data_IF_591370553756
#
_entry.id   IF_591370553756
#
_cell.length_a   1.000
_cell.length_b   1.000
_cell.length_c   1.000
_cell.angle_alpha   90.00
_cell.angle_beta   90.00
_cell.angle_gamma   90.00
#
_symmetry.space_group_name_H-M   'P 1'
#
loop_
_entity.id
_entity.type
_entity.pdbx_description
1 polymer ?
#
# COMPACT_ATOMS: atom_id res chain seq x y z
N UNK A 1 -19.87 52.51 -48.81
CA UNK A 1 -19.35 50.75 -48.22
C UNK A 1 -18.58 50.81 -47.74
N UNK A 2 -19.10 50.41 -46.40
CA UNK A 2 -17.39 50.56 -45.40
C UNK A 2 -17.39 48.84 -44.89
N UNK A 3 -16.18 48.17 -45.60
CA UNK A 3 -15.83 46.65 -45.12
C UNK A 3 -15.26 46.86 -43.77
N UNK A 4 -16.41 45.85 -43.08
CA UNK A 4 -15.88 45.79 -41.67
C UNK A 4 -14.65 44.24 -42.01
N UNK A 5 -13.37 44.50 -41.34
CA UNK A 5 -12.49 43.30 -41.43
C UNK A 5 -12.85 42.76 -40.45
N UNK A 6 -13.28 41.33 -40.37
CA UNK A 6 -13.15 40.67 -38.96
C UNK A 6 -11.74 40.15 -38.71
N UNK A 7 -11.33 40.42 -37.86
CA UNK A 7 -10.21 39.97 -37.39
C UNK A 7 -10.45 38.69 -36.20
N UNK A 8 -10.31 37.78 -37.22
CA UNK A 8 -10.19 36.09 -36.30
C UNK A 8 -8.92 36.43 -35.60
N UNK A 9 -9.41 36.29 -34.16
CA UNK A 9 -7.81 35.75 -33.18
C UNK A 9 -7.76 34.29 -33.34
N UNK A 10 -6.93 34.11 -33.79
CA UNK A 10 -6.98 32.38 -33.23
C UNK A 10 -6.16 31.78 -32.06
N UNK A 11 -6.71 31.49 -30.96
CA UNK A 11 -6.11 31.23 -29.79
C UNK A 11 -6.05 29.85 -30.03
N UNK A 12 -4.12 29.82 -29.94
CA UNK A 12 -3.72 28.54 -30.31
C UNK A 12 -3.97 27.99 -29.13
N UNK A 13 -4.57 27.23 -28.63
CA UNK A 13 -4.44 25.95 -27.44
C UNK A 13 -3.14 25.02 -27.55
N UNK A 14 -2.26 25.74 -26.92
CA UNK A 14 -1.01 24.67 -26.21
C UNK A 14 -1.36 23.84 -25.23
N UNK A 15 -2.45 22.71 -25.85
CA UNK A 15 -2.04 21.11 -24.60
C UNK A 15 -0.83 21.34 -24.73
N UNK A 16 -0.29 21.08 -22.81
CA UNK A 16 0.70 21.44 -22.76
C UNK A 16 0.90 19.37 -23.14
N UNK A 17 2.22 19.08 -23.73
CA UNK A 17 2.02 17.53 -23.91
C UNK A 17 2.29 16.77 -22.75
N UNK A 18 1.78 15.67 -22.43
CA UNK A 18 2.13 14.70 -21.25
C UNK A 18 3.76 14.57 -20.17
N UNK A 19 3.36 14.76 -19.79
CA UNK A 19 4.88 14.55 -18.94
C UNK A 19 5.41 13.53 -19.12
N UNK A 20 6.72 13.00 -19.50
CA UNK A 20 7.79 11.57 -20.06
C UNK A 20 8.88 11.83 -18.69
N UNK A 21 8.97 10.54 -17.93
CA UNK A 21 10.11 10.54 -17.47
C UNK A 21 10.92 8.90 -17.20
N UNK A 22 12.10 8.94 -17.62
CA UNK A 22 12.72 7.25 -18.02
C UNK A 22 12.81 7.15 -16.80
N UNK A 23 12.32 6.26 -16.38
CA UNK A 23 13.17 4.98 -15.07
C UNK A 23 13.78 3.77 -15.43
N UNK A 24 14.69 3.16 -14.35
CA UNK A 24 15.56 2.22 -15.18
C UNK A 24 14.71 0.93 -15.63
N UNK A 25 13.65 0.90 -15.54
CA UNK A 25 12.85 -0.60 -15.94
C UNK A 25 12.21 0.30 -16.85
N UNK A 26 11.94 1.84 -17.85
CA UNK A 26 11.27 1.73 -18.69
C UNK A 26 10.83 2.83 -18.82
N UNK A 27 9.74 3.88 -19.92
CA UNK A 27 9.41 5.22 -19.69
C UNK A 27 8.22 5.16 -19.16
N UNK A 28 7.77 6.42 -18.69
CA UNK A 28 6.53 6.43 -18.75
C UNK A 28 6.11 7.83 -18.16
N UNK A 29 4.29 7.77 -19.31
CA UNK A 29 3.95 8.89 -19.42
C UNK A 29 2.80 9.21 -18.44
N UNK A 30 2.50 10.49 -17.50
CA UNK A 30 1.63 10.45 -16.65
C UNK A 30 0.81 11.89 -17.16
N UNK A 31 0.40 12.63 -16.65
CA UNK A 31 -0.77 13.70 -16.52
C UNK A 31 -0.51 14.71 -15.69
N UNK A 32 -0.80 16.34 -16.56
CA UNK A 32 -0.33 17.37 -15.83
C UNK A 32 -1.75 17.72 -14.82
N UNK A 33 -2.03 18.16 -14.46
CA UNK A 33 -3.46 18.40 -13.73
C UNK A 33 -3.04 19.72 -12.53
N UNK A 34 -4.04 20.25 -11.79
CA UNK A 34 -4.18 21.42 -11.20
C UNK A 34 -4.90 20.62 -9.59
N UNK A 35 -4.63 21.49 -8.09
CA UNK A 35 -5.03 21.46 -7.39
C UNK A 35 -6.55 21.92 -7.51
N UNK A 36 -8.26 21.65 -6.65
CA UNK A 36 -9.47 21.78 -7.32
C UNK A 36 -9.30 23.43 -6.11
N UNK A 37 -8.67 23.69 -5.28
CA UNK A 37 -8.87 24.69 -4.19
C UNK A 37 -7.97 25.99 -4.68
N UNK A 38 -6.32 25.85 -4.91
CA UNK A 38 -5.52 26.96 -5.35
C UNK A 38 -5.24 27.21 -6.72
N UNK A 39 -5.62 26.20 -7.42
CA UNK A 39 -4.85 25.89 -8.61
C UNK A 39 -3.97 25.40 -8.95
N UNK A 40 -2.98 24.78 -7.96
CA UNK A 40 -1.73 24.91 -8.33
C UNK A 40 -0.88 23.50 -9.46
N UNK A 41 -0.38 23.81 -9.83
CA UNK A 41 -0.23 22.89 -11.06
C UNK A 41 0.85 21.46 -10.26
N UNK A 42 0.50 20.67 -10.99
CA UNK A 42 0.89 19.03 -10.69
C UNK A 42 1.13 18.36 -11.78
N UNK A 43 2.22 17.17 -11.47
CA UNK A 43 2.11 15.82 -12.58
C UNK A 43 1.83 14.92 -11.36
N UNK A 44 1.21 13.86 -12.43
CA UNK A 44 0.74 12.84 -11.35
C UNK A 44 1.29 11.45 -12.56
N UNK A 45 1.96 10.39 -11.91
CA UNK A 45 2.28 9.22 -12.47
C UNK A 45 1.68 8.36 -11.85
N UNK A 46 0.72 7.63 -12.76
CA UNK A 46 -0.51 6.36 -11.47
C UNK A 46 0.19 5.43 -12.32
N UNK A 47 -0.51 4.59 -11.17
CA UNK A 47 -0.34 2.95 -11.58
C UNK A 47 0.96 2.42 -12.07
N UNK A 48 2.45 3.17 -11.75
CA UNK A 48 3.61 2.63 -12.19
C UNK A 48 3.57 1.12 -11.50
N UNK A 49 4.14 -0.20 -11.87
CA UNK A 49 4.33 -1.23 -11.86
C UNK A 49 5.75 -0.95 -10.76
N UNK A 50 5.66 -1.23 -9.00
CA UNK A 50 6.77 -1.14 -8.33
C UNK A 50 7.38 -2.84 -8.10
N UNK A 51 6.36 -3.48 -8.60
CA UNK A 51 6.90 -4.96 -7.98
C UNK A 51 6.18 -6.03 -9.19
N UNK A 52 6.81 -7.38 -9.38
CA UNK A 52 6.12 -8.16 -10.40
C UNK A 52 5.21 -8.42 -9.61
N UNK A 53 3.78 -8.88 -10.45
CA UNK A 53 2.31 -9.41 -10.10
C UNK A 53 2.76 -10.64 -9.28
N UNK A 54 2.33 -10.45 -7.87
CA UNK A 54 2.14 -11.46 -6.94
C UNK A 54 1.10 -12.99 -7.15
N UNK A 55 1.25 -13.21 -8.87
CA UNK A 55 0.37 -13.82 -9.23
C UNK A 55 0.85 -15.58 -9.38
N UNK A 56 0.05 -16.82 -9.11
CA UNK A 56 0.58 -17.90 -9.02
C UNK A 56 1.51 -18.46 -8.45
N UNK A 57 2.77 -19.07 -8.89
CA UNK A 57 3.90 -18.82 -7.83
C UNK A 57 4.60 -18.11 -6.89
N UNK A 58 3.93 -16.62 -7.26
CA UNK A 58 4.46 -15.48 -6.88
C UNK A 58 3.64 -15.33 -5.21
N UNK A 59 1.91 -15.59 -5.71
CA UNK A 59 1.07 -15.75 -4.45
C UNK A 59 1.65 -16.56 -3.05
N UNK A 60 1.67 -15.34 -1.80
CA UNK A 60 1.67 -15.34 -0.49
C UNK A 60 3.99 -15.56 -0.77
N UNK A 61 4.96 -15.19 -1.96
CA UNK A 61 5.80 -14.92 -1.54
C UNK A 61 6.45 -13.33 -1.73
N UNK A 62 7.53 -13.36 -1.11
CA UNK A 62 8.19 -11.75 -1.30
C UNK A 62 7.85 -11.16 -2.37
N UNK A 63 7.91 -9.52 -2.66
CA UNK A 63 7.78 -9.16 -4.18
C UNK A 63 9.19 -9.17 -4.49
N UNK A 64 9.33 -9.40 -6.00
CA UNK A 64 10.14 -9.76 -6.57
C UNK A 64 10.38 -7.95 -7.64
N UNK A 65 11.44 -7.98 -8.09
CA UNK A 65 11.19 -6.70 -9.30
C UNK A 65 10.24 -7.20 -10.17
N UNK A 66 9.59 -5.88 -11.32
CA UNK A 66 8.85 -5.89 -12.03
C UNK A 66 9.67 -6.23 -13.43
N UNK A 67 9.07 -7.04 -14.58
CA UNK A 67 9.87 -6.84 -15.64
C UNK A 67 10.01 -5.84 -16.46
N UNK A 68 10.89 -5.21 -17.28
CA UNK A 68 10.58 -4.05 -17.94
C UNK A 68 10.07 -4.05 -19.35
N UNK A 69 9.96 -2.89 -19.15
CA UNK A 69 8.48 -2.55 -20.53
C UNK A 69 8.78 -1.72 -21.70
N UNK A 70 9.04 -2.13 -23.02
CA UNK A 70 9.45 -1.55 -24.12
C UNK A 70 8.68 -0.35 -24.34
N UNK A 71 8.83 0.87 -24.77
CA UNK A 71 8.14 2.11 -25.27
C UNK A 71 8.01 3.02 -23.84
N UNK A 72 6.25 3.36 -23.95
CA UNK A 72 6.23 3.93 -22.95
C UNK A 72 4.76 3.70 -22.23
N UNK A 73 5.04 3.55 -20.80
CA UNK A 73 3.90 3.15 -20.24
C UNK A 73 3.25 4.28 -20.01
N UNK A 74 1.60 4.16 -19.91
CA UNK A 74 0.80 4.93 -19.82
C UNK A 74 0.54 5.13 -18.29
N UNK A 75 1.53 5.51 -17.49
CA UNK A 75 0.73 5.98 -15.95
C UNK A 75 -0.44 6.93 -15.79
N UNK A 76 -1.28 7.39 -16.45
CA UNK A 76 -2.43 8.04 -16.19
C UNK A 76 -3.58 7.93 -15.20
N UNK A 77 -3.91 6.64 -15.23
CA UNK A 77 -4.91 6.18 -14.14
C UNK A 77 -4.03 5.02 -13.15
N UNK A 78 -5.13 4.69 -11.96
CA UNK A 78 -4.80 3.70 -11.45
C UNK A 78 -6.12 3.11 -10.94
N UNK A 79 -6.17 2.48 -11.52
CA UNK A 79 -7.77 1.01 -11.62
C UNK A 79 -7.75 -0.10 -10.81
N UNK A 80 -6.26 -0.77 -10.62
CA UNK A 80 -6.01 -2.10 -10.18
C UNK A 80 -5.84 -1.69 -8.38
N UNK A 81 -6.54 -2.64 -7.34
CA UNK A 81 -6.65 -2.80 -6.39
C UNK A 81 -6.62 -4.14 -5.64
N UNK A 82 -6.08 -4.51 -4.57
CA UNK A 82 -5.28 -6.19 -4.15
C UNK A 82 -6.80 -6.38 -3.97
N UNK A 83 -7.49 -7.63 -3.94
CA UNK A 83 -8.37 -8.59 -3.07
C UNK A 83 -8.31 -8.21 -1.81
N UNK A 84 -9.90 -7.70 -1.43
CA UNK A 84 -10.10 -7.17 -0.44
C UNK A 84 -11.04 -7.94 0.46
N UNK A 85 -11.16 -8.41 2.05
CA UNK A 85 -11.52 -9.81 2.09
C UNK A 85 -13.16 -9.14 2.44
N UNK A 86 -14.36 -9.77 1.45
CA UNK A 86 -15.73 -9.67 1.43
C UNK A 86 -16.27 -7.65 1.08
N UNK A 87 -15.31 -7.52 -0.03
CA UNK A 87 -16.01 -6.64 -0.44
C UNK A 87 -16.24 -6.11 -1.68
N UNK A 88 -15.93 -7.01 -2.59
CA UNK A 88 -16.50 -7.21 -3.90
C UNK A 88 -16.10 -5.91 -4.55
N UNK A 89 -14.89 -5.49 -4.52
CA UNK A 89 -15.09 -3.77 -5.23
C UNK A 89 -14.26 -4.06 -6.43
N UNK A 90 -14.86 -3.40 -7.21
CA UNK A 90 -14.68 -3.20 -8.88
C UNK A 90 -12.78 -3.03 -9.17
N UNK A 91 -12.72 -4.04 -9.60
CA UNK A 91 -10.81 -3.85 -10.00
C UNK A 91 -10.19 -4.24 -9.16
N UNK A 92 -10.48 -4.79 -8.24
CA UNK A 92 -9.59 -6.64 -7.59
C UNK A 92 -9.44 -7.28 -8.30
N UNK A 93 -7.63 -7.43 -8.05
CA UNK A 93 -7.23 -8.16 -8.51
C UNK A 93 -5.42 -8.70 -7.93
N UNK A 94 -5.61 -9.75 -8.00
CA UNK A 94 -3.79 -9.87 -7.24
C UNK A 94 -2.69 -9.19 -7.71
N UNK A 95 -2.40 -8.68 -9.17
CA UNK A 95 -1.62 -7.84 -9.92
C UNK A 95 -2.37 -6.84 -9.67
N UNK A 96 -1.84 -6.05 -8.09
CA UNK A 96 -2.00 -4.67 -7.65
C UNK A 96 -0.90 -4.23 -7.03
N UNK A 97 0.54 -4.78 -7.02
CA UNK A 97 1.47 -3.88 -6.35
C UNK A 97 2.05 -2.30 -7.45
N UNK A 98 1.06 -1.60 -7.41
CA UNK A 98 1.39 -0.57 -8.24
C UNK A 98 1.72 0.73 -6.91
N UNK A 99 2.32 1.50 -7.51
CA UNK A 99 2.54 3.29 -6.98
C UNK A 99 2.68 4.36 -7.62
N UNK A 100 1.72 5.48 -7.05
CA UNK A 100 1.76 6.68 -7.58
C UNK A 100 2.62 7.32 -7.44
N UNK A 101 3.16 8.87 -8.30
CA UNK A 101 3.93 10.07 -7.75
C UNK A 101 3.04 11.00 -8.06
N UNK A 102 3.06 11.98 -7.11
CA UNK A 102 2.58 13.27 -7.46
C UNK A 102 3.30 14.37 -7.03
N UNK A 103 4.08 15.09 -8.24
CA UNK A 103 4.72 16.09 -7.74
C UNK A 103 4.55 17.73 -8.30
N UNK A 104 4.90 18.94 -7.97
CA UNK A 104 4.36 20.29 -8.44
C UNK A 104 5.64 20.45 -9.11
N UNK A 105 6.57 19.73 -9.45
CA UNK A 105 7.62 20.39 -9.98
C UNK A 105 8.48 20.57 -9.61
N UNK A 106 10.08 19.75 -9.03
CA UNK A 106 11.17 20.15 -7.99
C UNK A 106 10.97 20.76 -6.54
N UNK A 107 10.70 19.66 -5.79
CA UNK A 107 11.13 20.05 -4.06
C UNK A 107 11.57 18.89 -3.55
N UNK A 108 12.75 19.01 -2.36
CA UNK A 108 13.43 18.02 -1.76
C UNK A 108 12.61 17.42 -1.09
N UNK A 109 11.54 18.09 -0.02
CA UNK A 109 10.82 16.91 0.95
C UNK A 109 9.64 16.18 0.27
N UNK A 110 9.94 14.46 0.17
CA UNK A 110 9.23 13.37 -0.20
C UNK A 110 8.19 12.93 0.84
N UNK A 111 7.11 12.26 0.52
CA UNK A 111 6.09 11.61 1.72
C UNK A 111 5.45 10.40 1.04
N UNK A 112 5.69 9.60 1.76
CA UNK A 112 5.32 7.71 1.50
C UNK A 112 4.17 7.64 2.14
N UNK A 113 3.28 7.44 1.58
CA UNK A 113 1.79 7.56 2.29
C UNK A 113 1.55 6.21 2.11
N UNK A 114 0.92 5.25 3.35
CA UNK A 114 0.71 3.75 3.69
C UNK A 114 -0.72 4.55 4.23
N UNK A 115 -1.37 3.15 2.95
CA UNK A 115 -3.04 3.26 3.83
C UNK A 115 -3.85 2.18 4.30
N UNK A 116 -4.37 2.89 5.79
CA UNK A 116 -5.04 2.05 6.65
C UNK A 116 -6.41 1.00 5.70
N UNK A 117 -7.24 0.76 6.65
CA UNK A 117 -7.53 -0.28 6.19
C UNK A 117 -7.96 -1.30 7.05
N UNK A 118 -7.45 -1.67 8.33
CA UNK A 118 -7.25 -2.83 8.96
C UNK A 118 -6.45 -4.12 8.32
N UNK A 119 -5.49 -3.71 7.84
CA UNK A 119 -5.02 -4.79 6.71
C UNK A 119 -5.76 -5.88 5.97
N UNK A 120 -7.19 -5.28 6.02
CA UNK A 120 -7.65 -6.52 5.19
C UNK A 120 -8.43 -5.60 3.77
N UNK A 121 -8.67 -4.26 3.91
CA UNK A 121 -8.56 -3.78 2.60
C UNK A 121 -8.13 -1.89 2.70
N UNK A 122 -8.32 -1.57 1.26
CA UNK A 122 -7.95 0.14 1.19
C UNK A 122 -7.23 0.05 0.24
N UNK A 123 -6.44 1.28 -0.89
CA UNK A 123 -6.22 1.32 -2.16
C UNK A 123 -5.70 2.62 -2.32
N UNK A 124 -4.26 2.76 -2.92
CA UNK A 124 -3.69 3.94 -3.15
C UNK A 124 -4.26 4.70 -4.09
N UNK A 125 -5.45 4.41 -4.63
CA UNK A 125 -6.32 5.26 -5.92
C UNK A 125 -6.44 6.69 -6.21
N UNK A 126 -5.84 7.65 -6.61
CA UNK A 126 -6.20 8.85 -6.49
C UNK A 126 -8.18 9.71 -6.09
N UNK A 127 -8.54 8.81 -6.17
CA UNK A 127 -9.89 9.40 -5.89
C UNK A 127 -10.17 9.02 -3.84
N UNK A 128 -9.64 8.65 -3.82
CA UNK A 128 -9.68 8.18 -2.12
C UNK A 128 -8.37 8.95 -1.34
N UNK A 129 -7.51 9.22 -2.24
CA UNK A 129 -6.09 9.47 -1.13
C UNK A 129 -6.28 11.12 -1.91
N UNK A 130 -7.04 11.76 -2.42
CA UNK A 130 -6.94 13.01 -2.87
C UNK A 130 -5.68 14.23 -2.41
N UNK A 131 -4.74 14.17 -3.36
CA UNK A 131 -3.28 14.27 -3.14
C UNK A 131 -3.24 15.71 -3.00
N UNK A 132 -4.39 16.67 -3.25
CA UNK A 132 -4.68 18.09 -3.56
C UNK A 132 -4.37 19.04 -2.55
N UNK A 133 -4.25 18.63 -1.12
CA UNK A 133 -3.91 19.72 0.28
C UNK A 133 -2.59 19.31 0.30
N UNK A 134 -2.16 18.12 -0.19
CA UNK A 134 -0.79 17.78 0.33
C UNK A 134 0.38 18.28 -0.90
N UNK A 135 0.10 18.66 -2.02
CA UNK A 135 0.67 19.51 -2.96
C UNK A 135 0.63 20.68 -3.17
N UNK A 136 -0.45 21.25 -1.87
CA UNK A 136 -0.19 23.06 -1.88
C UNK A 136 0.99 22.83 -1.23
N UNK A 137 1.49 22.75 -0.53
CA UNK A 137 2.49 22.69 0.71
C UNK A 137 4.13 22.43 -0.07
N UNK A 138 4.06 21.81 -1.01
CA UNK A 138 5.39 22.02 -2.05
C UNK A 138 5.98 20.51 -1.57
N UNK A 139 5.48 19.43 -1.84
CA UNK A 139 5.98 18.08 -1.22
C UNK A 139 5.81 17.44 -2.54
N UNK A 140 6.71 16.17 -3.20
CA UNK A 140 6.36 14.93 -3.62
C UNK A 140 5.67 14.06 -3.06
N UNK A 141 4.46 13.31 -3.26
CA UNK A 141 3.32 12.48 -2.51
C UNK A 141 3.94 11.16 -3.31
N UNK A 142 4.09 10.31 -2.40
CA UNK A 142 4.32 8.93 -3.33
C UNK A 142 3.33 7.55 -2.46
N UNK A 143 1.91 7.52 -3.10
CA UNK A 143 1.05 6.54 -2.44
C UNK A 143 1.44 5.22 -3.22
N UNK A 144 1.11 3.89 -2.52
CA UNK A 144 1.54 2.68 -2.61
C UNK A 144 -0.23 1.47 -2.22
N UNK A 145 0.43 0.74 -3.20
CA UNK A 145 -0.44 -0.36 -3.01
C UNK A 145 0.57 -1.42 -2.49
N UNK A 146 -0.09 -2.16 -1.25
CA UNK A 146 0.46 -3.54 -0.65
C UNK A 146 -0.68 -4.55 -0.35
N UNK A 147 -0.24 -5.51 -0.39
CA UNK A 147 -0.98 -7.11 -0.70
C UNK A 147 -1.86 -6.67 0.84
N UNK A 148 -2.98 -6.71 1.08
CA UNK A 148 -3.94 -7.04 1.92
C UNK A 148 -4.34 -8.33 2.52
N UNK A 149 -5.25 -8.58 3.98
CA UNK A 149 -5.92 -10.29 3.46
C UNK A 149 -5.21 -11.18 3.96
N UNK A 150 -5.72 -12.30 3.06
CA UNK A 150 -4.75 -13.68 2.97
C UNK A 150 -3.50 -13.01 2.41
N UNK A 151 -4.00 -12.65 0.95
CA UNK A 151 -2.67 -12.48 0.01
C UNK A 151 -1.26 -11.72 0.72
N UNK A 152 -1.93 -10.64 2.10
CA UNK A 152 -0.76 -9.95 2.34
C UNK A 152 -0.10 -10.32 3.53
N UNK A 153 -1.07 -11.28 4.36
CA UNK A 153 -0.81 -11.89 5.47
C UNK A 153 -1.20 -13.10 6.17
N UNK A 154 -1.12 -13.74 5.18
CA UNK A 154 -1.43 -15.46 5.79
C UNK A 154 0.65 -15.77 6.11
N UNK A 155 0.16 -16.30 7.12
CA UNK A 155 1.22 -17.52 7.88
C UNK A 155 0.94 -18.47 8.05
N UNK A 156 2.01 -19.99 7.84
CA UNK A 156 2.12 -21.11 8.69
C UNK A 156 2.75 -20.89 9.59
N UNK A 157 3.59 -20.03 9.75
CA UNK A 157 4.26 -20.07 11.28
C UNK A 157 5.64 -20.76 11.07
N UNK A 158 6.33 -20.68 9.99
CA UNK A 158 7.56 -21.30 9.52
C UNK A 158 7.52 -20.47 8.42
N UNK A 159 8.80 -21.53 7.64
CA UNK A 159 9.72 -20.63 6.22
C UNK A 159 8.77 -20.85 5.39
N UNK A 160 8.01 -21.36 4.82
CA UNK A 160 6.75 -21.87 3.98
C UNK A 160 6.26 -20.32 3.61
N UNK A 161 5.13 -20.12 4.21
CA UNK A 161 4.64 -19.31 4.31
C UNK A 161 5.10 -17.88 5.42
N UNK A 162 6.23 -17.62 5.56
CA UNK A 162 6.37 -16.74 6.82
C UNK A 162 5.70 -15.67 7.32
N UNK A 163 4.70 -15.16 6.50
CA UNK A 163 4.15 -13.92 6.47
C UNK A 163 4.75 -12.44 6.42
N UNK A 164 3.69 -11.62 6.51
CA UNK A 164 3.91 -10.07 6.57
C UNK A 164 4.44 -10.03 4.79
N UNK A 165 3.74 -10.41 4.17
CA UNK A 165 4.08 -10.34 2.82
C UNK A 165 3.48 -8.45 2.07
N UNK A 166 2.34 -7.89 2.90
CA UNK A 166 1.94 -6.70 3.08
C UNK A 166 2.97 -5.92 3.21
N UNK A 167 3.70 -6.16 4.78
CA UNK A 167 4.66 -5.13 4.80
C UNK A 167 6.04 -5.38 3.82
N UNK A 168 6.25 -6.24 3.71
CA UNK A 168 7.61 -6.50 2.81
C UNK A 168 7.14 -5.72 1.30
N UNK A 169 5.47 -5.52 1.07
CA UNK A 169 5.11 -4.82 -0.47
C UNK A 169 5.81 -3.01 -0.07
N UNK A 170 5.26 -3.43 0.99
CA UNK A 170 5.49 -1.62 1.48
C UNK A 170 7.33 -1.40 1.74
N UNK A 171 7.70 -2.13 2.02
CA UNK A 171 9.16 -1.91 2.16
C UNK A 171 9.61 -1.86 0.88
N UNK A 172 9.50 -2.79 -0.16
CA UNK A 172 9.94 -2.76 -1.43
C UNK A 172 9.72 -1.42 -2.18
N UNK A 173 8.15 -1.05 -2.33
CA UNK A 173 7.44 0.73 -2.17
C UNK A 173 8.87 1.58 -2.07
N UNK A 174 9.10 1.06 -0.79
CA UNK A 174 9.83 2.05 -0.24
C UNK A 174 11.32 2.04 -0.53
N UNK A 175 12.34 0.89 -1.28
CA UNK A 175 13.26 0.97 -1.69
C UNK A 175 13.01 1.51 -3.58
N UNK A 176 12.33 1.23 -3.74
CA UNK A 176 11.38 1.93 -5.12
C UNK A 176 12.23 3.44 -5.03
N UNK A 177 11.10 3.47 -4.52
CA UNK A 177 11.65 5.89 -3.56
C UNK A 177 12.72 5.97 -3.79
N UNK A 178 13.68 5.12 -2.55
CA UNK A 178 15.14 5.08 -2.65
C UNK A 178 15.66 5.72 -4.04
N UNK A 179 15.32 4.52 -5.27
CA UNK A 179 16.22 4.11 -6.50
C UNK A 179 15.72 5.61 -7.28
N UNK A 180 14.12 6.00 -7.32
CA UNK A 180 13.59 6.72 -8.57
C UNK A 180 13.22 7.73 -8.02
N UNK A 181 12.94 8.09 -7.01
CA UNK A 181 12.16 9.98 -6.30
C UNK A 181 12.73 10.80 -6.80
N UNK A 182 13.92 10.86 -7.22
CA UNK A 182 14.81 12.01 -7.73
C UNK A 182 14.80 12.50 -9.18
N UNK A 183 13.67 11.40 -9.66
CA UNK A 183 13.99 11.27 -10.81
C UNK A 183 12.26 12.52 -11.44
N UNK A 184 11.48 12.44 -9.96
CA UNK A 184 10.35 13.11 -10.12
C UNK A 184 11.13 14.31 -8.77
N UNK A 185 11.92 14.49 -8.72
CA UNK A 185 12.27 16.02 -8.49
C UNK A 185 12.76 15.99 -6.86
N UNK A 186 12.23 14.89 -6.36
CA UNK A 186 12.51 14.62 -5.00
C UNK A 186 13.82 14.22 -3.96
N UNK A 187 14.26 14.62 -2.94
CA UNK A 187 15.63 13.49 -2.17
C UNK A 187 15.38 12.34 -1.60
N UNK A 188 15.84 11.22 -1.69
CA UNK A 188 15.87 10.31 -1.19
C UNK A 188 16.21 9.90 0.62
N UNK A 189 16.98 11.24 0.38
CA UNK A 189 17.38 11.35 1.99
C UNK A 189 16.24 12.22 2.70
N UNK A 190 15.33 12.92 1.94
CA UNK A 190 14.09 13.38 2.80
C UNK A 190 12.86 13.08 2.79
N UNK A 191 13.15 11.58 2.33
CA UNK A 191 11.55 10.87 2.67
C UNK A 191 10.69 10.39 4.46
N UNK A 192 9.82 11.20 4.41
CA UNK A 192 8.75 10.62 5.68
C UNK A 192 8.12 9.66 5.28
N UNK A 193 7.88 9.00 5.57
CA UNK A 193 7.40 7.71 5.98
C UNK A 193 5.45 7.94 6.86
N UNK A 194 4.37 8.55 6.57
CA UNK A 194 3.14 8.38 6.85
C UNK A 194 1.85 7.24 6.62
N UNK A 195 0.81 7.21 7.58
CA UNK A 195 -0.33 6.35 7.48
C UNK A 195 -0.30 6.76 8.87
N UNK A 196 -2.19 6.20 8.60
CA UNK A 196 -3.23 6.04 9.29
C UNK A 196 -3.74 4.72 9.55
N UNK A 197 -4.40 4.48 10.90
CA UNK A 197 -4.85 3.29 11.16
C UNK A 197 -4.13 2.30 10.51
N UNK A 198 -4.18 0.64 10.14
CA UNK A 198 -3.00 0.05 9.94
C UNK A 198 -1.95 0.59 8.92
N UNK A 199 -2.04 1.85 8.36
CA UNK A 199 -0.99 2.53 8.10
C UNK A 199 -0.05 3.11 9.22
N UNK A 200 -0.55 3.55 10.01
CA UNK A 200 0.26 3.80 11.06
C UNK A 200 1.00 2.96 12.36
N UNK A 201 -0.15 1.50 11.87
CA UNK A 201 0.90 0.52 12.49
C UNK A 201 1.93 0.05 11.82
N UNK A 202 2.10 -0.15 10.06
CA UNK A 202 2.75 0.16 9.27
C UNK A 202 3.96 0.63 9.25
N UNK A 203 3.48 1.96 9.35
CA UNK A 203 4.78 3.09 9.73
C UNK A 203 5.53 2.32 10.62
N UNK A 204 4.99 2.17 11.63
CA UNK A 204 6.04 1.97 13.36
C UNK A 204 6.22 0.36 12.86
N UNK A 205 5.81 -0.32 12.50
CA UNK A 205 6.60 -1.93 11.82
C UNK A 205 7.91 -1.69 10.76
N UNK A 206 7.97 -0.71 9.81
CA UNK A 206 8.61 -0.23 9.38
C UNK A 206 9.93 0.91 9.95
N UNK A 207 9.26 1.58 11.49
CA UNK A 207 10.27 1.85 12.47
C UNK A 207 10.93 0.50 12.94
N UNK A 208 10.62 -0.80 13.63
CA UNK A 208 10.99 -2.02 13.79
C UNK A 208 11.21 -2.77 13.11
N UNK A 209 11.44 -2.29 11.86
CA UNK A 209 12.05 -3.64 10.79
C UNK A 209 13.79 -3.09 11.22
N UNK A 210 14.90 -4.00 11.25
CA UNK A 210 16.08 -3.89 10.93
C UNK A 210 16.26 -3.41 9.50
N UNK A 211 15.96 -4.32 8.73
CA UNK A 211 15.91 -4.02 6.90
C UNK A 211 15.38 -2.77 6.62
N UNK A 212 14.77 -1.81 7.14
CA UNK A 212 13.87 -0.91 6.68
C UNK A 212 15.20 0.46 7.08
N UNK A 213 16.53 0.20 7.82
CA UNK A 213 17.14 1.30 8.33
C UNK A 213 17.62 1.50 6.96
N UNK A 214 17.62 3.50 6.99
CA UNK A 214 17.82 4.14 5.89
C UNK A 214 16.82 4.60 4.76
N UNK A 215 15.75 4.01 4.83
CA UNK A 215 15.08 4.29 3.88
C UNK A 215 14.04 5.20 4.15
N UNK A 216 14.11 6.20 5.18
CA UNK A 216 13.51 6.84 5.59
C UNK A 216 13.96 7.98 6.30
N UNK A 217 13.73 9.08 6.27
CA UNK A 217 14.70 10.38 7.95
C UNK A 217 13.83 10.76 8.75
N UNK A 218 12.35 10.19 8.55
CA UNK A 218 11.12 10.65 9.34
C UNK A 218 10.25 9.78 9.22
N UNK A 219 9.27 9.65 10.57
CA UNK A 219 7.35 9.20 10.26
C UNK A 219 7.08 9.63 10.44
N UNK A 220 5.42 9.29 9.98
CA UNK A 220 4.36 10.07 10.98
C UNK A 220 2.90 9.10 11.20
N UNK A 221 2.92 8.71 12.41
CA UNK A 221 1.67 7.46 12.50
C UNK A 221 0.26 8.14 13.39
N UNK A 222 -0.46 8.13 12.52
CA UNK A 222 -1.75 8.75 12.41
C UNK A 222 -2.74 7.55 13.24
N UNK A 223 -3.50 7.59 14.73
CA UNK A 223 -4.50 6.84 15.12
C UNK A 223 -3.46 5.37 15.22
N UNK A 224 -2.40 4.95 15.39
CA UNK A 224 -1.88 3.61 15.68
C UNK A 224 -0.53 3.14 15.53
N UNK A 225 -0.38 1.94 16.07
CA UNK A 225 0.91 1.64 16.55
C UNK A 225 1.18 0.06 16.11
N UNK A 226 2.36 -0.19 15.79
CA UNK A 226 3.19 -1.88 15.95
C UNK A 226 2.45 -2.64 17.39
N UNK A 227 2.12 -1.78 18.62
CA UNK A 227 1.60 -2.45 19.85
C UNK A 227 0.22 -1.82 19.70
N UNK A 228 -0.57 -1.73 19.00
CA UNK A 228 -1.86 -1.91 18.96
C UNK A 228 -2.26 -3.60 19.12
N UNK A 229 -3.42 -3.94 20.24
CA UNK A 229 -3.81 -5.37 20.10
C UNK A 229 -4.22 -5.93 18.94
N UNK A 230 -4.63 -5.68 17.81
CA UNK A 230 -5.19 -5.38 16.76
C UNK A 230 -4.35 -5.51 15.58
N UNK A 231 -3.41 -5.12 15.94
CA UNK A 231 -2.10 -4.90 14.89
C UNK A 231 -1.09 -6.00 14.79
N UNK A 232 -1.42 -7.41 15.16
CA UNK A 232 -0.68 -8.45 15.50
C UNK A 232 -1.46 -9.89 15.16
N UNK A 233 -1.51 -10.68 14.38
CA UNK A 233 -2.28 -11.89 14.39
C UNK A 233 -1.40 -13.34 15.29
N UNK A 234 -2.46 -13.84 15.95
CA UNK A 234 -1.58 -14.86 17.24
C UNK A 234 -1.99 -15.94 16.73
N UNK A 235 -3.19 -16.33 15.69
CA UNK A 235 -3.79 -17.50 15.33
C UNK A 235 -3.53 -17.77 13.94
N UNK A 236 -2.32 -17.81 13.08
CA UNK A 236 -2.18 -16.75 11.93
C UNK A 236 -1.81 -18.26 10.94
N UNK A 237 -1.71 -19.65 11.46
CA UNK A 237 -1.39 -21.14 10.78
C UNK A 237 -2.94 -21.05 11.46
N UNK A 238 -3.46 -21.62 12.24
CA UNK A 238 -4.72 -22.12 12.23
C UNK A 238 -6.52 -21.07 11.01
N UNK A 239 -5.87 -19.78 11.17
CA UNK A 239 -5.96 -19.05 10.15
C UNK A 239 -5.97 -19.45 8.37
N UNK A 240 -4.85 -19.87 8.53
CA UNK A 240 -4.14 -20.49 7.29
C UNK A 240 -4.82 -21.55 6.43
N UNK A 241 -4.94 -22.58 7.48
CA UNK A 241 -5.34 -24.03 7.12
C UNK A 241 -6.87 -23.79 7.24
N UNK A 242 -7.68 -23.32 8.02
CA UNK A 242 -8.87 -23.27 8.35
C UNK A 242 -9.31 -22.62 6.63
N UNK A 243 -9.29 -21.47 6.03
CA UNK A 243 -8.94 -21.17 4.82
C UNK A 243 -9.00 -21.88 3.74
N UNK A 244 -8.06 -22.85 3.79
CA UNK A 244 -8.12 -24.40 3.38
C UNK A 244 -8.94 -25.59 3.41
N UNK A 245 -9.53 -25.42 4.55
CA UNK A 245 -10.58 -26.29 4.69
C UNK A 245 -11.92 -25.92 4.05
N UNK A 246 -12.48 -24.68 4.60
CA UNK A 246 -13.55 -23.91 3.55
C UNK A 246 -13.18 -23.82 2.23
N UNK A 247 -12.36 -24.21 1.43
CA UNK A 247 -12.48 -24.18 0.06
C UNK A 247 -12.72 -25.87 0.01
N UNK A 248 -11.85 -26.53 0.51
CA UNK A 248 -11.61 -28.11 0.92
C UNK A 248 -11.56 -29.21 1.73
N UNK A 249 -12.76 -29.54 2.20
CA UNK A 249 -13.10 -29.88 3.39
C UNK A 249 -12.27 -30.94 3.59
N UNK A 250 -11.57 -31.62 3.02
CA UNK A 250 -10.30 -32.59 3.39
C UNK A 250 -9.19 -32.21 3.56
N UNK A 251 -8.95 -30.54 3.72
CA UNK A 251 -7.73 -30.38 4.07
C UNK A 251 -7.79 -30.00 5.43
N UNK A 252 -6.99 -30.96 5.98
CA UNK A 252 -6.87 -30.89 7.55
C UNK A 252 -5.29 -30.48 8.13
N UNK A 253 -5.86 -30.06 8.89
CA UNK A 253 -4.17 -29.14 10.00
C UNK A 253 -3.22 -30.19 9.54
N UNK A 254 -2.78 -31.32 9.64
CA UNK A 254 -2.01 -32.21 9.96
C UNK A 254 -1.47 -32.37 8.15
N UNK A 255 -2.11 -31.62 7.58
CA UNK A 255 -1.22 -31.42 5.64
C UNK A 255 0.34 -30.64 6.02
N UNK A 256 1.38 -30.36 5.34
CA UNK A 256 2.54 -29.59 5.60
C UNK A 256 2.19 -28.77 4.85
N UNK A 257 3.02 -27.49 5.46
CA UNK A 257 3.25 -25.95 4.98
C UNK A 257 3.01 -26.01 3.50
N UNK A 258 3.97 -27.17 2.97
CA UNK A 258 4.19 -26.77 1.16
C UNK A 258 3.01 -27.03 0.69
N UNK A 259 2.19 -28.75 1.21
CA UNK A 259 0.84 -28.84 0.51
C UNK A 259 0.07 -27.54 0.53
N UNK A 260 0.28 -27.14 2.01
CA UNK A 260 -0.93 -25.72 1.84
C UNK A 260 -0.86 -24.70 0.92
N UNK A 261 0.60 -24.34 0.58
CA UNK A 261 1.20 -23.21 -0.11
C UNK A 261 0.46 -23.67 -1.71
N UNK A 262 1.24 -25.41 -1.90
CA UNK A 262 0.90 -25.60 -3.20
C UNK A 262 -0.98 -25.99 -3.94
N UNK A 263 -1.48 -26.16 -2.60
CA UNK A 263 -2.95 -25.84 -2.77
C UNK A 263 -3.28 -24.10 -3.14
N UNK A 264 -2.25 -23.30 -2.33
CA UNK A 264 -3.68 -22.07 -2.01
C UNK A 264 -3.03 -21.20 -3.02
N UNK A 265 -2.40 -22.15 -3.77
CA UNK A 265 -1.40 -20.98 -5.28
C UNK A 265 -2.32 -21.51 -6.55
N UNK A 266 -2.88 -22.92 -6.38
CA UNK A 266 -3.75 -23.94 -7.65
C UNK A 266 -5.18 -23.22 -7.56
N UNK A 267 -6.18 -22.48 -6.58
CA UNK A 267 -7.24 -22.36 -6.48
C UNK A 267 -6.91 -20.87 -6.82
N UNK A 268 -8.17 -20.08 -7.36
CA UNK A 268 -8.55 -18.98 -7.87
C UNK A 268 -8.64 -18.30 -6.75
N UNK A 269 -7.86 -17.25 -6.48
CA UNK A 269 -7.71 -16.02 -5.82
C UNK A 269 -9.53 -15.33 -5.11
N UNK A 270 -10.38 -15.49 -5.84
CA UNK A 270 -11.73 -15.21 -5.53
C UNK A 270 -12.28 -16.20 -4.57
N UNK A 271 -11.50 -17.53 -4.48
CA UNK A 271 -12.12 -18.65 -3.41
C UNK A 271 -11.87 -18.04 -2.32
N UNK A 272 -10.34 -18.01 -2.26
CA UNK A 272 -9.20 -17.59 -0.92
C UNK A 272 -10.35 -16.34 -0.24
N UNK A 273 -10.42 -15.34 -1.38
CA UNK A 273 -10.77 -13.64 -0.17
C UNK A 273 -12.53 -14.14 -0.05
N UNK A 274 -13.65 -14.80 -0.69
CA UNK A 274 -14.73 -15.13 -0.49
C UNK A 274 -14.61 -15.54 0.74
N UNK A 275 -13.87 -16.94 0.97
CA UNK A 275 -13.65 -17.64 2.29
C UNK A 275 -13.23 -17.15 3.67
N UNK A 276 -12.82 -15.92 3.14
CA UNK A 276 -11.55 -15.10 4.28
C UNK A 276 -12.12 -14.43 5.53
N UNK A 277 -13.80 -14.17 4.93
CA UNK A 277 -14.39 -13.42 5.75
C UNK A 277 -15.24 -13.84 7.10
N UNK A 278 -14.60 -15.23 6.96
CA UNK A 278 -15.26 -16.02 8.50
C UNK A 278 -14.32 -15.52 9.77
N UNK A 279 -13.06 -15.39 9.00
CA UNK A 279 -11.88 -15.14 10.22
C UNK A 279 -11.33 -13.76 10.23
N UNK A 280 -12.13 -12.78 9.55
CA UNK A 280 -11.80 -11.30 9.63
C UNK A 280 -10.47 -10.46 9.99
N UNK A 281 -9.28 -12.01 10.95
CA UNK A 281 -8.37 -11.21 11.29
C UNK A 281 -7.01 -11.62 10.60
N UNK A 282 -6.22 -10.53 9.62
CA UNK A 282 -5.60 -10.54 9.68
C UNK A 282 -4.48 -9.61 9.80
N UNK A 283 -3.17 -9.80 10.20
CA UNK A 283 -2.58 -8.90 10.61
C UNK A 283 -1.20 -9.46 10.66
N UNK A 284 -0.18 -8.41 11.09
CA UNK A 284 1.53 -9.03 10.71
C UNK A 284 1.44 -9.91 11.81
N UNK A 285 2.63 -10.96 12.09
CA UNK A 285 2.82 -11.59 12.70
C UNK A 285 4.45 -11.50 13.09
N UNK A 286 4.82 -12.24 14.32
CA UNK A 286 6.27 -12.51 14.65
C UNK A 286 7.02 -14.11 13.17
N UNK A 287 7.86 -13.64 12.50
CA UNK A 287 8.00 -14.20 11.68
C UNK A 287 9.22 -15.07 12.36
N UNK A 288 9.34 -16.48 11.99
CA UNK A 288 10.71 -17.61 12.06
C UNK A 288 11.89 -17.03 11.89
N UNK A 289 13.14 -16.96 11.96
CA UNK A 289 14.03 -15.88 11.67
C UNK A 289 14.50 -16.78 10.39
N UNK A 290 14.58 -16.09 9.06
CA UNK A 290 15.13 -16.05 8.09
C UNK A 290 15.69 -15.12 7.17
N UNK A 291 16.03 -15.41 5.90
CA UNK A 291 16.55 -14.39 5.28
C UNK A 291 15.27 -13.58 4.73
N UNK A 292 15.82 -12.23 4.78
CA UNK A 292 14.22 -11.26 4.34
C UNK A 292 12.49 -10.97 5.22
N UNK A 293 13.46 -11.45 6.36
CA UNK A 293 12.10 -11.60 7.60
C UNK A 293 12.19 -10.12 8.42
N UNK A 294 11.15 -9.21 8.46
CA UNK A 294 10.80 -8.16 8.75
C UNK A 294 11.07 -7.81 10.31
N UNK A 295 10.17 -8.79 10.89
CA UNK A 295 9.99 -9.11 12.76
C UNK A 295 10.12 -10.33 13.00
N UNK A 296 11.07 -10.44 13.82
CA UNK A 296 11.29 -11.96 14.51
C UNK A 296 11.66 -11.46 15.94
N UNK A 297 10.80 -10.74 16.44
CA UNK A 297 10.99 -11.14 17.61
C UNK A 297 9.64 -9.79 18.28
N UNK A 298 9.28 -10.04 19.96
CA UNK A 298 8.00 -8.72 20.42
C UNK A 298 8.46 -7.71 20.09
N UNK A 299 7.79 -7.18 19.25
CA UNK A 299 7.62 -5.43 19.23
C UNK A 299 7.79 -4.59 20.49
N UNK A 300 7.14 -5.35 21.70
CA UNK A 300 7.31 -4.50 23.04
C UNK A 300 8.64 -4.35 23.37
N UNK A 301 9.39 -5.89 23.24
CA UNK A 301 10.73 -5.99 23.57
C UNK A 301 11.87 -5.29 22.46
N UNK A 302 11.57 -4.93 21.19
CA UNK A 302 12.37 -4.09 19.87
C UNK A 302 12.01 -2.62 20.83
N UNK A 303 11.22 -2.04 21.06
CA UNK A 303 10.90 -0.50 21.54
C UNK A 303 11.89 -0.49 22.73
N UNK A 304 11.53 -1.54 24.16
CA UNK A 304 11.77 -1.48 25.02
C UNK A 304 13.15 -1.76 25.07
N UNK A 305 14.24 -2.12 24.18
CA UNK A 305 15.59 -2.47 23.68
C UNK A 305 16.12 -1.42 22.94
N UNK A 306 15.27 -0.44 22.51
CA UNK A 306 16.25 0.39 21.54
C UNK A 306 16.58 -0.23 20.47
N UNK A 307 15.92 -1.31 19.74
CA UNK A 307 16.35 -1.81 18.74
C UNK A 307 14.92 -1.72 17.59
N UNK A 308 15.41 -0.35 17.67
CA UNK A 308 14.77 0.27 16.16
C UNK A 308 15.21 1.09 15.58
N UNK A 309 14.65 1.60 14.27
CA UNK A 309 15.65 2.57 13.38
C UNK A 309 14.85 4.28 13.89
N UNK A 310 15.72 4.75 14.89
CA UNK A 310 16.04 6.07 15.51
C UNK A 310 15.66 7.21 14.52
N UNK A 311 14.31 7.90 13.91
CA UNK A 311 14.39 8.92 13.53
C UNK A 311 13.38 9.68 14.25
N UNK A 312 13.07 10.99 13.57
CA UNK A 312 11.70 11.70 14.38
C UNK A 312 10.50 11.14 14.35
N UNK A 313 9.95 10.81 15.19
CA UNK A 313 8.20 10.49 15.32
C UNK A 313 7.23 11.81 15.44
N UNK A 314 6.41 11.80 14.45
CA UNK A 314 4.88 12.58 15.23
C UNK A 314 3.92 11.29 15.13
N UNK A 315 3.58 11.09 16.36
CA UNK A 315 2.70 10.60 16.75
C UNK A 315 1.08 10.94 17.28
N UNK A 316 -0.17 10.96 16.78
CA UNK A 316 -1.50 11.28 16.94
C UNK A 316 -2.53 10.53 17.47
N UNK A 317 -3.46 10.81 17.95
CA UNK A 317 -4.71 9.99 18.18
C UNK A 317 -5.63 11.18 18.02
N UNK A 318 -7.39 11.27 17.67
CA UNK A 318 -7.95 11.82 17.40
C UNK A 318 -8.46 11.59 18.97
N UNK A 319 -9.46 12.57 19.66
CA UNK A 319 -9.94 12.73 20.87
C UNK A 319 -10.93 11.25 21.22
N UNK A 320 -11.79 11.35 20.33
CA UNK A 320 -12.85 10.04 20.52
C UNK A 320 -12.43 9.38 19.22
N UNK A 321 -11.54 8.28 19.28
CA UNK A 321 -10.73 6.89 18.62
C UNK A 321 -11.93 6.36 18.55
N UNK A 322 -12.96 5.49 17.55
CA UNK A 322 -13.74 4.54 17.20
C UNK A 322 -14.96 5.06 18.17
N UNK A 323 -15.70 6.32 18.08
CA UNK A 323 -16.62 6.97 18.08
C UNK A 323 -18.02 6.42 17.18
N UNK A 324 -17.33 6.22 15.88
CA UNK A 324 -18.44 6.22 15.08
C UNK A 324 -18.38 4.17 15.43
N UNK A 325 -18.41 3.43 16.12
CA UNK A 325 -18.24 2.31 16.35
C UNK A 325 -19.31 2.16 17.38
N UNK A 326 -19.44 3.40 18.47
CA UNK A 326 -20.54 3.72 19.78
C UNK A 326 -21.92 3.79 18.52
N UNK A 327 -21.19 4.35 17.89
CA UNK A 327 -22.75 5.18 16.86
C UNK A 327 -23.32 3.80 16.04
N UNK A 328 -22.92 3.40 15.51
CA UNK A 328 -23.53 2.22 14.87
C UNK A 328 -23.81 1.42 15.16
N UNK A 329 -23.76 0.50 16.29
CA UNK A 329 -24.87 0.06 17.61
C UNK A 329 -25.64 0.66 17.63
N UNK A 330 -26.05 2.03 17.89
CA UNK A 330 -27.12 2.76 18.09
C UNK A 330 -28.31 2.72 16.73
N UNK A 331 -27.28 2.65 15.52
CA UNK A 331 -28.06 2.83 14.37
C UNK A 331 -28.92 1.36 13.92
N UNK A 332 -28.20 0.30 14.75
CA UNK A 332 -28.65 -1.27 14.42
C UNK A 332 -30.17 -1.47 15.43
N UNK A 333 -30.34 -0.23 16.27
CA UNK A 333 -31.73 0.01 16.90
C UNK A 333 -32.63 0.79 16.70
N UNK A 334 -32.19 1.85 15.80
CA UNK A 334 -33.54 3.00 15.16
C UNK A 334 -34.25 2.07 14.19
N UNK A 335 -33.47 1.29 13.16
CA UNK A 335 -33.99 1.21 12.06
C UNK A 335 -34.64 -0.42 12.51
N UNK A 336 -35.05 -0.84 13.30
CA UNK A 336 -35.78 -2.09 13.78
C UNK A 336 -37.21 -1.91 14.77
N UNK A 337 -37.64 -0.45 14.75
CA UNK A 337 -38.81 -0.27 15.41
C UNK A 337 -39.49 0.61 14.30
#
# INVERSE_FOLDING_TARGET
MLLFGIFLTCFSYVLADDPIITLPDGQIRGIAATTDRNKVPFYAYLGIPFAAPPVGNLRFQPPQSPEKWDGIFDAKTNSKICYQVAREIKGETEDCLYINVYTPELIYLSFYYIYGGAFIHGYAMIGLQRPEFMLEQNIVLVTVNYRVGPFGFLSTGDTVIPGNMGLKDQQFGLKWVQQNIHLFGGDPNQVTIMGQSAGGASVTYQILSPSSAGLFRAAISESASALCDWAYQRNARDVAYGIAAEIDSSFTSDRSSEDLLQFLQSVDASAIDNNSDTYKAFAPVIEVAHDGAMITESMYEAVANGRINKVPLLIGINSEEEISLAASKYYTYVLNC
#
